data_IF_727068784744
#
_entry.id   IF_727068784744
#
_cell.length_a   1.000
_cell.length_b   1.000
_cell.length_c   1.000
_cell.angle_alpha   90.00
_cell.angle_beta   90.00
_cell.angle_gamma   90.00
#
_symmetry.space_group_name_H-M   'P 1'
#
loop_
_entity.id
_entity.type
_entity.pdbx_description
1 polymer ?
#
# COMPACT_ATOMS: atom_id res chain seq x y z
N UNK A 1 -16.12 -27.38 3.75
CA UNK A 1 -15.03 -26.62 4.38
C UNK A 1 -14.78 -25.28 3.99
N UNK A 2 -15.81 -24.57 5.35
CA UNK A 2 -15.61 -22.86 5.39
C UNK A 2 -14.46 -23.44 5.74
N UNK A 3 -13.37 -22.70 4.86
CA UNK A 3 -12.15 -21.96 4.98
C UNK A 3 -12.00 -20.48 6.07
N UNK A 4 -11.81 -20.63 6.84
CA UNK A 4 -11.79 -19.37 8.07
C UNK A 4 -10.61 -18.02 7.10
N UNK A 5 -10.96 -17.18 7.87
CA UNK A 5 -10.33 -16.13 7.03
C UNK A 5 -8.64 -15.98 7.47
N UNK A 6 -7.78 -16.54 6.48
CA UNK A 6 -6.24 -16.24 6.14
C UNK A 6 -5.61 -15.64 7.28
N UNK A 7 -4.97 -15.80 7.93
CA UNK A 7 -3.98 -15.24 8.78
C UNK A 7 -2.89 -13.94 8.10
N UNK A 8 -2.91 -13.06 8.98
CA UNK A 8 -1.65 -11.65 7.94
C UNK A 8 -1.12 -12.25 7.60
N UNK A 9 -0.39 -13.20 8.26
CA UNK A 9 1.44 -13.32 7.42
C UNK A 9 1.05 -14.67 6.53
N UNK A 10 0.44 -15.00 6.19
CA UNK A 10 -0.35 -15.94 4.64
C UNK A 10 -0.90 -14.86 3.91
N UNK A 11 -1.34 -13.82 4.08
CA UNK A 11 -1.79 -12.82 2.71
C UNK A 11 -0.01 -12.02 2.48
N UNK A 12 0.37 -12.07 3.56
CA UNK A 12 1.79 -11.35 2.85
C UNK A 12 2.76 -11.86 2.12
N UNK A 13 2.69 -13.14 2.78
CA UNK A 13 3.42 -13.78 2.04
C UNK A 13 3.14 -14.19 0.65
N UNK A 14 1.69 -14.23 0.16
CA UNK A 14 1.63 -14.65 -1.33
C UNK A 14 2.33 -13.69 -2.00
N UNK A 15 2.90 -12.30 -1.50
CA UNK A 15 3.54 -11.47 -2.54
C UNK A 15 4.93 -11.68 -2.55
N UNK A 16 5.32 -12.46 -1.59
CA UNK A 16 6.81 -13.25 -1.20
C UNK A 16 8.04 -11.85 -1.46
N UNK A 17 7.89 -10.94 -0.54
CA UNK A 17 8.11 -9.77 0.16
C UNK A 17 9.64 -10.79 0.30
N UNK A 18 10.78 -10.05 -0.37
CA UNK A 18 12.00 -10.38 0.01
C UNK A 18 13.07 -10.27 1.67
N UNK A 19 12.84 -8.78 1.61
CA UNK A 19 13.16 -8.48 2.81
C UNK A 19 12.25 -8.75 4.34
N UNK A 20 12.87 -9.64 5.18
CA UNK A 20 12.07 -9.83 5.85
C UNK A 20 12.02 -9.23 7.14
N UNK A 21 12.71 -7.88 7.47
CA UNK A 21 12.32 -6.76 8.33
C UNK A 21 10.81 -6.14 7.69
N UNK A 22 10.97 -5.66 6.45
CA UNK A 22 9.61 -5.09 5.55
C UNK A 22 8.53 -6.03 5.91
N UNK A 23 8.96 -7.14 5.67
CA UNK A 23 7.68 -8.45 5.83
C UNK A 23 7.06 -8.44 6.94
N UNK A 24 7.94 -8.36 8.07
CA UNK A 24 7.67 -8.24 9.41
C UNK A 24 6.86 -6.91 9.70
N UNK A 25 7.53 -5.86 9.51
CA UNK A 25 6.72 -4.89 9.51
C UNK A 25 5.17 -4.49 8.76
N UNK A 26 4.68 -4.92 7.55
CA UNK A 26 3.59 -4.70 7.12
C UNK A 26 2.81 -5.94 7.98
N UNK A 27 3.08 -7.24 8.20
CA UNK A 27 2.38 -8.20 9.10
C UNK A 27 2.21 -7.58 9.84
N UNK A 28 2.96 -6.35 11.20
CA UNK A 28 2.59 -6.09 12.52
C UNK A 28 1.61 -5.20 11.97
N UNK A 29 2.30 -3.97 11.14
CA UNK A 29 1.15 -3.18 10.68
C UNK A 29 -0.36 -3.53 10.37
N UNK A 30 -0.52 -4.61 9.64
CA UNK A 30 -1.39 -5.02 9.06
C UNK A 30 -2.30 -5.95 9.79
N UNK A 31 -2.07 -6.20 10.81
CA UNK A 31 -2.40 -7.07 12.36
C UNK A 31 -3.21 -5.61 13.11
N UNK A 32 -2.34 -4.82 13.38
CA UNK A 32 -2.75 -3.98 14.30
C UNK A 32 -4.29 -3.19 13.55
N UNK A 33 -4.29 -3.11 12.24
CA UNK A 33 -5.48 -2.44 11.42
C UNK A 33 -6.30 -3.30 11.28
N UNK A 34 -6.28 -4.78 11.53
CA UNK A 34 -7.34 -5.66 11.28
C UNK A 34 -8.49 -5.62 11.74
N UNK A 35 -8.70 -5.33 13.22
CA UNK A 35 -9.82 -5.37 13.82
C UNK A 35 -10.56 -4.21 13.45
N UNK A 36 -10.37 -2.99 12.74
CA UNK A 36 -11.09 -1.90 12.45
C UNK A 36 -11.62 -1.87 10.88
N UNK A 37 -11.52 -3.23 10.51
CA UNK A 37 -11.68 -3.38 8.87
C UNK A 37 -12.66 -4.72 8.72
N UNK A 38 -13.68 -4.22 7.83
CA UNK A 38 -13.99 -5.81 7.38
C UNK A 38 -12.97 -7.02 6.38
N UNK A 39 -13.10 -7.84 6.34
CA UNK A 39 -12.03 -8.87 5.42
C UNK A 39 -12.10 -8.41 4.18
N UNK A 40 -13.09 -7.89 3.25
CA UNK A 40 -12.99 -7.39 2.28
C UNK A 40 -11.82 -5.96 2.06
N UNK A 41 -11.69 -5.30 2.85
CA UNK A 41 -11.22 -4.38 2.75
C UNK A 41 -10.19 -4.00 3.37
N UNK A 42 -9.50 -5.55 4.25
CA UNK A 42 -8.41 -5.93 4.86
C UNK A 42 -7.52 -6.15 3.78
N UNK A 43 -7.69 -6.87 3.34
CA UNK A 43 -7.98 -7.94 2.07
C UNK A 43 -7.35 -7.12 0.55
N UNK A 44 -8.17 -5.89 0.26
CA UNK A 44 -7.47 -4.83 -0.31
C UNK A 44 -6.41 -4.21 -0.15
N UNK A 45 -6.47 -3.66 1.54
CA UNK A 45 -5.03 -3.02 2.14
C UNK A 45 -3.48 -3.96 2.11
N UNK A 46 -3.72 -5.17 2.29
CA UNK A 46 -2.63 -6.37 1.56
C UNK A 46 -2.21 -6.42 0.31
N UNK A 47 -3.40 -6.14 -0.31
CA UNK A 47 -2.84 -5.93 -2.06
C UNK A 47 -2.49 -4.72 -2.35
N UNK A 48 -3.02 -3.90 -1.96
CA UNK A 48 -2.27 -2.08 -1.68
C UNK A 48 -0.88 -2.27 -1.38
N UNK A 49 -1.17 -2.18 -0.62
CA UNK A 49 0.08 -1.98 0.73
C UNK A 49 1.54 -2.91 -0.26
N UNK A 50 0.83 -4.54 0.22
CA UNK A 50 2.45 -5.30 -0.09
C UNK A 50 2.63 -5.65 -1.57
N UNK A 51 1.28 -5.93 -2.64
CA UNK A 51 1.56 -6.14 -3.72
C UNK A 51 1.86 -5.07 -4.46
N UNK A 52 0.93 -4.01 -4.42
CA UNK A 52 1.25 -3.29 -5.61
C UNK A 52 1.82 -2.12 -5.71
N UNK A 53 2.42 -1.69 -3.97
CA UNK A 53 3.25 -1.17 -3.67
C UNK A 53 4.64 -1.42 -3.38
N UNK A 54 4.82 -2.67 -1.99
CA UNK A 54 6.37 -3.17 -2.00
C UNK A 54 6.76 -4.04 -2.68
N UNK A 55 5.96 -5.17 -3.02
CA UNK A 55 6.70 -5.96 -4.48
C UNK A 55 6.82 -5.94 -5.63
N UNK A 56 6.36 -4.56 -6.11
CA UNK A 56 6.86 -3.99 -7.53
C UNK A 56 8.06 -3.10 -7.28
N UNK A 57 8.38 -2.49 -6.20
CA UNK A 57 9.55 -1.63 -6.06
C UNK A 57 10.63 -3.09 -5.36
N UNK A 58 10.31 -4.24 -4.87
CA UNK A 58 11.60 -4.97 -4.60
C UNK A 58 11.92 -5.91 -5.85
N UNK A 59 10.89 -5.96 -6.70
CA UNK A 59 11.08 -6.50 -8.31
C UNK A 59 11.67 -5.73 -9.16
N UNK A 60 12.08 -4.10 -9.25
CA UNK A 60 12.44 -3.13 -10.15
C UNK A 60 13.84 -2.42 -9.43
N UNK A 61 13.93 -2.75 -7.57
CA UNK A 61 15.10 -2.65 -7.22
C UNK A 61 15.36 -4.18 -5.88
N UNK A 62 16.20 -4.77 -6.67
CA UNK A 62 16.16 -5.91 -6.05
C UNK A 62 17.26 -5.68 -4.69
N UNK A 63 17.07 -6.28 -3.21
CA UNK A 63 17.93 -5.92 -2.08
C UNK A 63 17.26 -4.57 -1.18
N UNK A 64 16.51 -3.75 -2.01
CA UNK A 64 16.18 -2.55 -1.21
C UNK A 64 15.56 -3.18 0.39
N UNK A 65 15.68 -2.68 1.54
CA UNK A 65 15.16 -3.16 2.46
C UNK A 65 14.77 -1.93 3.10
N UNK A 66 14.46 -0.75 2.84
CA UNK A 66 13.95 0.30 3.18
C UNK A 66 12.86 1.04 2.82
N UNK A 67 12.13 1.44 4.07
CA UNK A 67 10.66 2.25 3.79
C UNK A 67 11.02 3.81 3.19
N UNK A 68 12.36 4.26 3.89
CA UNK A 68 12.75 5.85 3.46
C UNK A 68 13.55 5.57 2.09
N UNK A 69 12.90 5.85 1.19
CA UNK A 69 12.69 5.24 -0.40
C UNK A 69 13.81 6.39 -1.02
N UNK A 70 14.94 6.04 -1.83
CA UNK A 70 15.39 7.13 -2.55
C UNK A 70 14.53 7.84 -3.70
N UNK A 71 14.46 8.95 -3.77
CA UNK A 71 13.70 9.70 -4.99
C UNK A 71 13.57 9.04 -5.79
N UNK A 72 14.80 8.40 -7.13
CA UNK A 72 14.44 7.89 -8.12
C UNK A 72 13.44 6.54 -8.11
N UNK A 73 13.91 5.58 -6.75
CA UNK A 73 13.06 4.32 -6.65
C UNK A 73 11.75 4.82 -6.65
N UNK A 74 11.62 5.71 -5.84
CA UNK A 74 9.89 6.95 -5.27
C UNK A 74 9.32 7.25 -7.11
N UNK A 75 10.10 7.53 -7.33
CA UNK A 75 9.55 8.56 -8.54
C UNK A 75 8.99 7.16 -10.27
N UNK A 76 9.69 6.28 -9.82
CA UNK A 76 9.97 5.19 -10.23
C UNK A 76 8.62 4.37 -10.59
N UNK A 77 8.22 4.03 -9.36
CA UNK A 77 7.01 3.18 -8.77
C UNK A 77 6.26 3.92 -8.80
N UNK A 78 5.89 5.31 -8.68
CA UNK A 78 4.80 6.39 -9.46
C UNK A 78 4.36 6.40 -10.57
N UNK A 79 5.41 6.19 -11.57
CA UNK A 79 5.24 6.33 -12.72
C UNK A 79 4.40 4.92 -13.51
N UNK A 80 5.07 4.04 -12.48
CA UNK A 80 4.72 2.45 -13.00
C UNK A 80 3.04 2.24 -12.39
N UNK A 81 2.60 2.83 -11.16
CA UNK A 81 1.56 2.94 -10.55
C UNK A 81 0.83 3.57 -11.64
N UNK A 82 0.97 4.50 -12.47
CA UNK A 82 0.15 4.33 -13.49
C UNK A 82 -0.28 3.88 -14.63
N UNK A 83 0.10 2.73 -14.64
CA UNK A 83 -0.55 1.62 -15.56
C UNK A 83 -0.72 0.15 -15.00
N UNK A 84 -1.31 -0.65 -15.52
CA UNK A 84 -1.60 -2.20 -14.98
C UNK A 84 -0.81 -2.81 -16.53
N UNK A 85 0.45 -3.84 -16.35
CA UNK A 85 0.67 -4.46 -17.29
C UNK A 85 0.15 -5.96 -17.48
N UNK A 86 -0.78 -6.43 -18.41
CA UNK A 86 -1.50 -7.26 -18.73
C UNK A 86 -0.60 -8.41 -19.29
N UNK A 87 -1.06 -9.74 -18.69
CA UNK A 87 -0.10 -10.84 -18.61
C UNK A 87 0.53 -11.17 -20.23
N UNK A 88 -0.45 -10.41 -21.28
CA UNK A 88 0.13 -10.34 -23.04
C UNK A 88 0.86 -9.25 -23.03
N UNK A 89 1.63 -8.53 -21.82
CA UNK A 89 2.77 -7.51 -21.86
C UNK A 89 2.10 -6.11 -22.29
N UNK A 90 0.77 -6.37 -22.62
CA UNK A 90 0.20 -4.54 -22.90
C UNK A 90 -0.31 -3.95 -21.63
N UNK A 91 -0.12 -2.68 -21.82
CA UNK A 91 -0.38 -1.63 -20.50
C UNK A 91 -1.84 -1.08 -20.84
N UNK A 92 -2.56 -1.06 -19.98
CA UNK A 92 -3.63 0.55 -19.77
C UNK A 92 -3.95 1.24 -18.58
N UNK A 93 -4.03 2.31 -18.52
CA UNK A 93 -4.38 3.25 -17.30
C UNK A 93 -4.95 2.24 -16.32
N UNK A 94 -4.57 2.70 -14.79
CA UNK A 94 -4.89 2.45 -14.12
C UNK A 94 -6.12 2.87 -13.33
N UNK A 95 -6.91 2.49 -13.41
CA UNK A 95 -8.49 3.63 -13.12
C UNK A 95 -8.54 3.42 -11.34
N UNK A 96 -7.57 2.90 -10.75
CA UNK A 96 -8.03 3.19 -8.92
C UNK A 96 -6.26 3.72 -8.50
N UNK A 97 -5.32 4.23 -9.66
CA UNK A 97 -4.56 5.12 -9.18
C UNK A 97 -4.32 6.08 -8.03
N UNK A 98 -5.15 6.48 -7.90
CA UNK A 98 -5.73 7.87 -7.07
C UNK A 98 -5.96 7.15 -5.49
N UNK A 99 -6.29 5.92 -5.56
CA UNK A 99 -6.47 4.94 -4.35
C UNK A 99 -5.32 4.43 -3.94
N UNK A 100 -4.47 3.93 -4.91
CA UNK A 100 -3.55 3.62 -4.19
C UNK A 100 -2.17 3.90 -3.76
N UNK A 101 -2.28 5.37 -4.79
CA UNK A 101 -1.26 6.68 -3.82
C UNK A 101 -1.71 7.26 -2.91
N UNK A 102 -3.13 7.29 -2.01
CA UNK A 102 -4.02 8.06 -1.02
C UNK A 102 -3.59 6.50 -0.02
N UNK A 103 -3.37 5.58 -0.37
CA UNK A 103 -3.37 4.46 0.56
C UNK A 103 -2.18 4.17 1.47
N UNK A 104 -1.11 4.57 0.22
CA UNK A 104 0.25 4.15 0.81
C UNK A 104 0.90 5.35 1.19
N UNK A 105 0.36 6.92 0.65
CA UNK A 105 0.59 8.15 2.15
C UNK A 105 -0.15 7.97 3.11
N UNK A 106 -1.54 7.48 3.20
CA UNK A 106 -1.93 6.99 4.31
C UNK A 106 -1.06 5.88 5.71
N UNK A 107 -0.50 4.88 5.02
CA UNK A 107 0.46 3.51 5.62
C UNK A 107 1.62 4.90 6.42
N UNK A 108 2.06 5.66 5.36
CA UNK A 108 3.58 6.34 5.86
C UNK A 108 3.20 7.22 6.94
N UNK A 109 1.82 7.80 7.07
CA UNK A 109 1.13 8.95 8.32
C UNK A 109 0.81 8.16 9.01
N UNK A 110 0.13 7.39 9.08
CA UNK A 110 -0.32 6.29 10.26
C UNK A 110 1.35 6.05 10.73
N UNK A 111 2.28 5.56 10.47
CA UNK A 111 3.67 4.70 10.68
C UNK A 111 4.24 6.28 12.10
N UNK A 112 4.28 7.28 11.09
CA UNK A 112 4.38 8.10 11.99
C UNK A 112 3.71 8.59 12.88
N UNK A 113 2.88 8.97 13.02
CA UNK A 113 1.98 9.22 14.07
C UNK A 113 1.86 7.82 15.41
N UNK A 114 1.57 7.01 15.08
CA UNK A 114 2.42 5.45 15.56
C UNK A 114 3.67 5.68 16.17
N UNK A 115 4.44 6.20 15.79
CA UNK A 115 5.91 6.61 16.24
C UNK A 115 6.00 7.71 17.76
N UNK A 116 4.77 8.46 17.24
CA UNK A 116 4.25 9.41 18.70
C UNK A 116 4.00 8.29 20.22
N UNK A 117 2.99 7.25 19.61
CA UNK A 117 2.65 6.91 20.70
C UNK A 117 3.60 5.40 21.13
N UNK A 118 4.26 5.15 20.47
CA UNK A 118 5.10 3.60 20.58
C UNK A 118 6.37 3.77 20.25
N UNK A 119 7.47 3.68 20.89
CA UNK A 119 8.71 4.42 20.12
C UNK A 119 9.45 3.37 19.17
N UNK A 120 8.85 1.68 19.45
CA UNK A 120 9.08 0.66 18.31
C UNK A 120 8.52 0.90 16.80
N UNK A 121 7.82 2.03 17.04
CA UNK A 121 7.54 2.37 15.52
C UNK A 121 9.07 3.44 14.47
N UNK A 122 9.30 3.91 15.30
CA UNK A 122 10.58 4.90 15.08
C UNK A 122 11.05 4.91 14.04
N UNK A 123 11.73 3.49 13.48
CA UNK A 123 12.53 3.40 12.61
C UNK A 123 11.76 3.15 11.45
N UNK A 124 10.36 3.18 11.36
CA UNK A 124 9.81 3.09 9.94
C UNK A 124 8.95 4.85 10.11
N UNK A 125 8.92 5.40 10.88
CA UNK A 125 8.29 6.94 10.84
C UNK A 125 9.47 7.98 9.85
N UNK A 126 9.21 7.54 8.62
CA UNK A 126 9.98 8.00 7.08
C UNK A 126 9.13 8.75 6.63
N UNK A 127 9.92 9.81 5.73
CA UNK A 127 8.68 10.68 4.81
C UNK A 127 7.98 9.96 3.59
N UNK A 128 6.89 10.26 3.47
CA UNK A 128 5.88 9.13 2.46
C UNK A 128 6.82 9.33 1.22
N UNK A 129 6.54 8.14 0.20
CA UNK A 129 6.84 8.79 -1.08
C UNK A 129 5.74 9.31 -1.87
N UNK A 130 4.85 9.39 -1.83
CA UNK A 130 3.72 10.12 -2.26
C UNK A 130 3.43 11.26 -1.44
N UNK A 131 3.46 12.56 -2.13
CA UNK A 131 3.96 13.93 -1.86
C UNK A 131 1.84 14.40 -2.09
N UNK A 132 1.22 15.26 -1.35
CA UNK A 132 0.17 15.73 -1.05
C UNK A 132 -0.32 16.15 -2.47
N UNK A 133 0.32 16.42 -3.65
CA UNK A 133 0.21 16.85 -4.82
C UNK A 133 -0.06 15.79 -5.54
N UNK A 134 0.49 14.69 -5.24
CA UNK A 134 0.48 13.26 -6.36
C UNK A 134 -1.62 12.76 -5.80
N UNK A 135 -1.78 12.69 -4.77
CA UNK A 135 -3.02 12.39 -4.14
C UNK A 135 -4.19 13.68 -4.13
N UNK A 136 -3.98 15.11 -5.25
CA UNK A 136 -5.17 15.84 -5.79
C UNK A 136 -6.29 14.94 -7.04
N UNK A 137 -7.33 14.97 -6.36
CA UNK A 137 -8.48 14.78 -7.42
C UNK A 137 -9.06 13.42 -6.54
N UNK A 138 -8.72 12.80 -5.44
CA UNK A 138 -8.83 11.30 -4.97
C UNK A 138 -10.25 11.82 -3.85
N UNK A 139 -10.23 13.26 -3.50
CA UNK A 139 -11.75 13.62 -2.59
C UNK A 139 -13.11 13.66 -3.58
N UNK A 140 -13.04 13.80 -5.28
CA UNK A 140 -13.72 14.27 -5.94
C UNK A 140 -14.56 12.83 -6.41
N UNK A 141 -13.52 11.76 -6.51
CA UNK A 141 -13.69 10.91 -6.60
C UNK A 141 -14.80 9.50 -6.24
N UNK A 142 -15.02 9.53 -5.30
CA UNK A 142 -15.98 8.93 -3.80
C UNK A 142 -17.45 9.81 -3.54
N UNK A 143 -17.45 10.87 -4.50
CA UNK A 143 -18.78 11.32 -4.53
C UNK A 143 -19.65 11.15 -5.56
N UNK A 144 -19.30 9.86 -6.41
CA UNK A 144 -20.48 9.77 -7.54
C UNK A 144 -21.28 8.77 -7.79
N UNK A 145 -21.35 8.37 -6.47
CA UNK A 145 -22.54 7.24 -6.05
C UNK A 145 -23.74 7.34 -5.38
N UNK A 146 -23.85 8.63 -4.81
CA UNK A 146 -25.10 8.96 -4.58
C UNK A 146 -25.54 10.24 -5.09
N UNK A 147 -26.31 10.88 -5.97
CA UNK A 147 -27.12 11.63 -6.50
C UNK A 147 -28.40 11.08 -7.38
N UNK A 148 -29.41 10.69 -6.50
CA UNK A 148 -30.96 11.02 -7.01
C UNK A 148 -30.75 12.17 -7.01
N UNK A 149 -31.91 12.47 -8.34
CA UNK A 149 -32.14 13.85 -8.27
C UNK A 149 -33.44 14.42 -7.84
N UNK A 150 -34.14 15.33 -6.49
CA UNK A 150 -35.19 15.44 -6.51
C UNK A 150 -35.47 16.47 -7.40
#
# INVERSE_FOLDING_TARGET
>A
MLHGQRPTADLVDAYRVQSPEIRDLFIRYLDERRPALDYTSFRGDVSLLVGQFWADIERHHPGIDTLHLPDDVAAAWRDRARVVTLPDGTTRPREERLGLLSRVRSFYLDLQRRAVEDPSWVRWAVPSPVRASDCRGFARSRTATYCLPA
#
